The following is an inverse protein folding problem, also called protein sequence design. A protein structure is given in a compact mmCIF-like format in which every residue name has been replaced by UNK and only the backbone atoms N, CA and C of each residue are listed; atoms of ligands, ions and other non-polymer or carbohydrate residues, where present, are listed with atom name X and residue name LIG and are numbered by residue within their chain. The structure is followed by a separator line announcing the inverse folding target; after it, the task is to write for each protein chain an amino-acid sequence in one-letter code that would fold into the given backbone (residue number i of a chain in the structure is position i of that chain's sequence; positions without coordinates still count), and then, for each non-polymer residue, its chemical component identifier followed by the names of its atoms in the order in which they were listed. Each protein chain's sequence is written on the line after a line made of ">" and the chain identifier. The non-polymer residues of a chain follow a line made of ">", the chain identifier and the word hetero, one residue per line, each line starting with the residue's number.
data_IF_799835152782
#
_entry.id   IF_799835152782
#
_cell.length_a   1.000
_cell.length_b   1.000
_cell.length_c   1.000
_cell.angle_alpha   90.00
_cell.angle_beta   90.00
_cell.angle_gamma   90.00
#
_symmetry.space_group_name_H-M   'P 1'
#
loop_
_entity.id
_entity.type
_entity.pdbx_description
1 polymer ?
#
# COMPACT_ATOMS: atom_id res chain seq x y z
N UNK A 1 54.57 69.83 -1.48
CA UNK A 1 53.08 69.13 -2.73
C UNK A 1 52.77 67.63 -2.06
N UNK A 2 53.07 66.75 -1.22
CA UNK A 2 53.32 65.70 -0.40
C UNK A 2 51.95 65.31 0.40
N UNK A 3 50.74 66.31 0.57
CA UNK A 3 49.49 65.72 1.39
C UNK A 3 48.71 65.12 0.33
N UNK A 4 48.55 64.69 -0.98
CA UNK A 4 47.52 64.32 -1.47
C UNK A 4 47.85 62.83 -1.83
N UNK A 5 49.56 62.04 -1.75
CA UNK A 5 49.39 60.69 -1.93
C UNK A 5 49.20 59.74 -0.78
N UNK A 6 48.83 59.87 0.10
CA UNK A 6 48.69 59.36 1.54
C UNK A 6 46.99 59.09 1.85
N UNK A 7 46.46 60.16 1.42
CA UNK A 7 44.62 60.00 1.14
C UNK A 7 44.22 58.84 0.34
N UNK A 8 44.96 58.64 -1.04
CA UNK A 8 44.85 57.67 -2.26
C UNK A 8 45.74 56.48 -1.87
N UNK A 9 46.42 56.15 -1.11
CA UNK A 9 46.79 55.13 0.09
C UNK A 9 46.06 54.34 0.87
N UNK A 10 45.18 55.40 1.39
CA UNK A 10 44.52 55.02 2.66
C UNK A 10 43.14 54.29 2.01
N UNK A 11 42.74 54.99 1.02
CA UNK A 11 41.38 54.71 0.37
C UNK A 11 41.98 52.85 -0.08
N UNK A 12 42.67 53.00 -0.83
CA UNK A 12 42.96 51.86 -1.25
C UNK A 12 42.86 50.16 -0.66
N UNK A 13 43.51 50.95 0.52
CA UNK A 13 43.76 50.01 2.02
C UNK A 13 41.85 49.94 2.41
N UNK A 14 41.28 50.62 2.54
CA UNK A 14 40.05 50.27 2.58
C UNK A 14 39.68 49.39 1.77
N UNK A 15 39.39 49.90 0.53
CA UNK A 15 38.84 48.77 -0.30
C UNK A 15 39.18 47.73 -0.71
N UNK A 16 40.61 47.22 -0.42
CA UNK A 16 40.89 45.59 -0.15
C UNK A 16 40.66 45.04 0.92
N UNK A 17 40.42 45.87 2.08
CA UNK A 17 39.88 45.38 3.42
C UNK A 17 38.10 44.94 3.45
N UNK A 18 37.27 46.16 2.78
CA UNK A 18 35.95 45.93 2.86
C UNK A 18 35.78 44.74 1.59
N UNK A 19 36.45 44.72 0.36
CA UNK A 19 36.32 43.50 -0.50
C UNK A 19 36.63 41.84 0.34
N UNK A 20 37.48 41.71 1.20
CA UNK A 20 37.81 40.60 1.62
C UNK A 20 36.82 40.20 2.58
N UNK A 21 36.25 41.28 3.98
CA UNK A 21 35.22 40.93 4.59
C UNK A 21 33.75 40.58 3.85
N UNK A 22 33.50 41.24 2.93
CA UNK A 22 32.20 40.86 2.23
C UNK A 22 32.12 39.43 1.39
N UNK A 23 33.59 38.78 1.35
CA UNK A 23 33.60 37.25 0.55
C UNK A 23 33.41 36.65 1.99
N UNK A 24 34.30 37.18 2.68
CA UNK A 24 33.72 35.70 4.05
C UNK A 24 32.78 35.71 4.86
N UNK A 25 31.86 36.63 4.77
CA UNK A 25 30.20 37.26 5.46
C UNK A 25 29.39 36.52 4.33
N UNK A 26 29.37 36.46 2.86
CA UNK A 26 28.81 35.85 2.08
C UNK A 26 28.92 34.06 1.73
N UNK A 27 30.24 33.83 2.15
CA UNK A 27 30.53 32.26 2.72
C UNK A 27 29.82 32.02 3.74
N UNK A 28 30.09 32.44 5.16
CA UNK A 28 29.13 32.14 6.11
C UNK A 28 27.65 32.33 6.02
N UNK A 29 27.08 32.79 5.09
CA UNK A 29 25.69 32.98 4.97
C UNK A 29 24.98 32.08 4.10
N UNK A 30 25.60 31.62 2.88
CA UNK A 30 25.45 30.47 2.32
C UNK A 30 26.04 29.10 3.07
N UNK A 31 26.91 29.08 3.77
CA UNK A 31 26.91 27.87 4.14
C UNK A 31 26.26 27.50 5.48
N UNK A 32 25.58 28.78 6.16
CA UNK A 32 24.25 28.49 7.24
C UNK A 32 23.05 27.87 6.64
N UNK A 33 22.87 28.64 5.69
CA UNK A 33 21.40 28.63 4.53
C UNK A 33 21.72 26.79 3.99
N UNK A 34 22.63 26.27 3.60
CA UNK A 34 22.78 24.95 3.15
C UNK A 34 22.77 23.96 4.12
N UNK A 35 23.72 24.29 5.48
CA UNK A 35 23.51 23.55 6.67
C UNK A 35 21.86 23.30 7.27
N UNK A 36 21.20 24.77 7.19
CA UNK A 36 19.56 24.35 7.47
C UNK A 36 18.80 24.07 6.65
N UNK A 37 19.05 23.87 4.80
CA UNK A 37 18.13 22.88 4.67
C UNK A 37 18.28 21.29 4.56
N UNK A 38 20.04 21.19 4.45
CA UNK A 38 20.27 19.85 4.88
C UNK A 38 19.68 19.12 6.29
N UNK A 39 19.53 19.81 7.02
CA UNK A 39 18.99 19.42 8.31
C UNK A 39 17.01 19.59 8.63
N UNK A 40 17.07 20.49 7.78
CA UNK A 40 15.19 20.71 7.43
C UNK A 40 14.83 19.16 6.72
N UNK A 41 15.52 18.93 5.52
CA UNK A 41 15.69 17.28 4.84
C UNK A 41 15.75 16.26 5.53
N UNK A 42 16.66 16.05 7.00
CA UNK A 42 16.54 14.74 7.32
C UNK A 42 15.70 14.63 7.86
N UNK A 43 15.30 15.37 8.69
CA UNK A 43 13.91 15.81 9.70
C UNK A 43 12.88 15.26 8.88
N UNK A 44 12.75 16.10 7.54
CA UNK A 44 11.38 15.50 6.90
C UNK A 44 11.53 14.23 7.06
N UNK A 45 12.93 13.97 6.27
CA UNK A 45 12.90 12.24 5.72
C UNK A 45 12.40 11.40 6.56
N UNK A 46 12.85 12.07 7.98
CA UNK A 46 12.42 11.06 9.47
C UNK A 46 11.11 10.65 9.61
N UNK A 47 10.50 11.93 9.75
CA UNK A 47 8.70 12.12 9.67
C UNK A 47 8.16 11.18 8.75
N UNK A 48 8.79 10.95 7.27
CA UNK A 48 8.13 10.17 6.45
C UNK A 48 8.76 8.94 6.52
N UNK A 49 9.73 8.05 6.99
CA UNK A 49 9.52 6.97 7.23
C UNK A 49 8.75 6.89 8.70
N UNK A 50 8.70 7.50 9.80
CA UNK A 50 8.15 7.19 10.79
C UNK A 50 6.24 6.93 10.69
N UNK A 51 5.99 7.77 9.49
CA UNK A 51 4.57 7.50 9.14
C UNK A 51 4.81 6.23 7.92
N UNK A 52 4.95 5.89 7.50
CA UNK A 52 5.45 4.43 6.90
C UNK A 52 5.68 3.24 7.39
N UNK A 53 6.55 3.32 8.61
CA UNK A 53 6.19 2.62 9.62
C UNK A 53 4.89 2.78 10.68
N UNK A 54 4.20 3.83 10.92
CA UNK A 54 2.94 3.45 11.20
C UNK A 54 1.43 2.83 10.29
N UNK A 55 1.73 3.04 9.23
CA UNK A 55 0.73 2.94 8.17
C UNK A 55 1.06 1.47 8.00
N UNK A 56 2.29 0.95 7.68
CA UNK A 56 3.20 -0.53 7.71
C UNK A 56 2.22 -1.68 9.26
N UNK A 57 2.15 -0.67 10.57
CA UNK A 57 2.50 -1.55 11.50
C UNK A 57 0.27 -1.24 12.04
N UNK A 58 -0.21 -0.84 11.01
CA UNK A 58 -1.23 -0.46 10.58
C UNK A 58 -2.64 -1.96 10.02
N UNK A 59 -1.23 -1.89 8.71
CA UNK A 59 -1.84 -2.68 8.10
C UNK A 59 -1.40 -4.12 8.28
N UNK A 60 -0.33 -4.71 8.85
CA UNK A 60 0.22 -6.00 9.40
C UNK A 60 -0.51 -6.64 10.60
N UNK A 61 -1.27 -5.91 11.05
CA UNK A 61 -2.25 -6.32 12.01
C UNK A 61 -3.49 -7.00 12.39
N UNK A 62 -4.60 -6.66 13.24
CA UNK A 62 -5.81 -6.75 12.93
C UNK A 62 -6.98 -6.22 12.86
N UNK A 63 -7.02 -5.29 12.23
CA UNK A 63 -7.82 -3.52 12.02
C UNK A 63 -8.73 -3.66 10.44
N UNK A 64 -8.03 -4.16 9.48
CA UNK A 64 -8.22 -3.54 8.04
C UNK A 64 -9.77 -4.16 7.86
N UNK A 65 -9.95 -5.71 8.18
CA UNK A 65 -11.17 -6.06 7.49
C UNK A 65 -12.37 -6.22 8.84
N UNK A 66 -12.22 -6.23 9.74
CA UNK A 66 -13.33 -6.01 10.91
C UNK A 66 -13.54 -4.76 11.17
N UNK A 67 -12.71 -4.11 11.41
CA UNK A 67 -12.88 -2.52 11.56
C UNK A 67 -13.24 -1.82 10.46
N UNK A 68 -13.11 -2.24 9.58
CA UNK A 68 -13.89 -1.86 7.94
C UNK A 68 -15.59 -2.46 8.04
N UNK A 69 -15.65 -3.45 8.49
CA UNK A 69 -16.80 -4.00 8.43
C UNK A 69 -17.58 -3.17 9.72
N UNK A 70 -16.92 -2.72 10.36
CA UNK A 70 -17.44 -2.45 11.68
C UNK A 70 -17.84 -0.60 11.74
N UNK A 71 -17.06 -0.18 10.96
CA UNK A 71 -17.20 1.55 10.57
C UNK A 71 -18.39 1.61 9.65
N UNK A 72 -18.33 0.63 8.93
CA UNK A 72 -19.58 0.17 7.50
C UNK A 72 -20.76 0.20 8.56
N UNK A 73 -20.72 -1.08 9.25
CA UNK A 73 -21.68 -0.82 10.19
C UNK A 73 -22.45 0.27 10.87
N UNK A 74 -21.41 1.15 11.53
CA UNK A 74 -21.78 2.43 12.79
C UNK A 74 -21.85 3.19 11.64
N UNK A 75 -21.50 3.62 10.52
CA UNK A 75 -21.78 4.68 9.06
C UNK A 75 -23.39 3.91 8.84
N UNK A 76 -23.85 3.30 9.07
CA UNK A 76 -25.12 3.06 8.68
C UNK A 76 -26.60 3.57 9.08
N UNK A 77 -26.29 4.86 9.45
CA UNK A 77 -27.16 5.60 10.15
C UNK A 77 -28.26 5.93 9.30
N UNK A 78 -27.54 6.27 7.52
CA UNK A 78 -28.21 7.05 6.48
C UNK A 78 -28.88 5.74 5.61
N UNK A 79 -30.30 6.37 5.07
CA UNK A 79 -30.98 5.46 4.40
C UNK A 79 -29.94 4.67 3.17
N UNK A 80 -29.41 5.90 2.77
CA UNK A 80 -28.66 5.44 1.32
C UNK A 80 -27.32 4.30 1.85
N UNK A 81 -27.10 3.98 2.95
CA UNK A 81 -25.85 2.95 3.71
C UNK A 81 -26.54 2.05 3.68
N UNK A 82 -27.91 1.44 4.42
CA UNK A 82 -28.32 0.27 4.01
C UNK A 82 -29.09 -0.11 3.08
N UNK A 83 -29.22 0.82 2.12
CA UNK A 83 -29.19 0.18 0.38
C UNK A 83 -28.32 -0.32 0.15
N UNK A 84 -26.90 0.28 0.07
CA UNK A 84 -25.75 -0.42 -0.41
C UNK A 84 -25.53 -1.45 0.58
N UNK A 85 -25.59 -1.56 2.02
CA UNK A 85 -25.70 -2.72 2.30
C UNK A 85 -26.42 -4.28 2.24
N UNK A 86 -27.85 -3.78 1.97
CA UNK A 86 -28.76 -4.69 1.26
C UNK A 86 -27.72 -5.66 -0.18
N UNK A 87 -27.41 -4.60 -0.85
CA UNK A 87 -27.36 -4.84 -2.31
C UNK A 87 -25.96 -5.53 -2.46
N UNK A 88 -24.94 -5.31 -0.92
CA UNK A 88 -23.83 -5.95 -0.90
C UNK A 88 -23.81 -7.47 -0.37
N UNK A 89 -25.07 -7.20 0.79
CA UNK A 89 -25.21 -8.65 0.91
C UNK A 89 -25.78 -9.53 0.20
N UNK A 90 -26.84 -9.13 -0.73
CA UNK A 90 -27.40 -9.92 -1.87
C UNK A 90 -26.41 -10.05 -3.16
N UNK A 91 -25.48 -9.14 -3.38
CA UNK A 91 -24.27 -9.43 -4.06
C UNK A 91 -23.50 -10.56 -3.81
N UNK A 92 -23.18 -10.81 -2.79
CA UNK A 92 -22.32 -11.75 -1.97
C UNK A 92 -22.85 -13.32 -1.74
N UNK A 93 -24.46 -13.56 -1.11
CA UNK A 93 -24.93 -14.74 -1.50
C UNK A 93 -24.92 -15.02 -2.88
N UNK A 94 -25.50 -14.49 -3.74
CA UNK A 94 -25.41 -14.05 -5.47
C UNK A 94 -24.24 -15.06 -6.04
N UNK A 95 -23.20 -14.36 -6.05
CA UNK A 95 -21.84 -14.81 -5.69
C UNK A 95 -21.40 -15.76 -5.78
N UNK A 96 -21.61 -16.08 -4.19
CA UNK A 96 -21.27 -17.20 -3.56
C UNK A 96 -21.99 -18.69 -3.82
N UNK A 97 -23.41 -18.68 -4.41
CA UNK A 97 -24.13 -19.59 -5.08
C UNK A 97 -23.78 -19.90 -6.47
N UNK A 98 -23.20 -18.72 -7.33
CA UNK A 98 -22.53 -18.54 -8.55
C UNK A 98 -21.26 -19.83 -8.67
N UNK A 99 -20.01 -19.29 -7.72
CA UNK A 99 -19.28 -19.69 -7.48
C UNK A 99 -19.16 -21.00 -7.16
N UNK A 100 -20.81 -21.53 -5.75
CA UNK A 100 -20.99 -23.03 -5.70
C UNK A 100 -21.31 -23.83 -6.77
N UNK A 101 -21.65 -23.15 -8.07
CA UNK A 101 -22.30 -24.23 -9.30
C UNK A 101 -20.93 -24.41 -10.07
N UNK A 102 -20.71 -22.96 -10.13
CA UNK A 102 -19.12 -23.19 -11.38
C UNK A 102 -18.40 -24.21 -10.51
N UNK A 103 -18.03 -24.63 -9.50
CA UNK A 103 -17.29 -25.67 -8.80
C UNK A 103 -17.87 -27.13 -8.89
N UNK A 104 -18.98 -27.15 -9.07
CA UNK A 104 -20.10 -28.65 -9.01
C UNK A 104 -19.37 -28.67 -10.86
N UNK A 105 -19.79 -27.56 -11.56
CA UNK A 105 -19.62 -28.39 -13.29
C UNK A 105 -17.68 -28.25 -13.40
N UNK A 106 -17.07 -27.66 -12.52
CA UNK A 106 -15.47 -27.96 -12.80
C UNK A 106 -15.25 -29.30 -12.27
N UNK A 107 -15.84 -30.12 -11.44
CA UNK A 107 -15.39 -30.86 -10.14
C UNK A 107 -16.55 -32.55 -11.39
N UNK A 108 -17.57 -31.88 -11.59
CA UNK A 108 -18.57 -33.10 -12.65
C UNK A 108 -17.08 -33.23 -14.20
N UNK A 109 -16.84 -32.06 -14.74
CA UNK A 109 -15.47 -32.42 -15.73
C UNK A 109 -14.55 -33.13 -15.32
N UNK A 110 -13.93 -33.07 -14.42
CA UNK A 110 -12.63 -33.58 -13.73
C UNK A 110 -12.72 -35.20 -13.42
N UNK A 111 -14.27 -35.21 -12.90
CA UNK A 111 -14.36 -36.73 -12.28
C UNK A 111 -14.74 -37.37 -13.60
N UNK A 112 -15.43 -37.56 -14.81
CA UNK A 112 -15.55 -37.59 -15.95
C UNK A 112 -13.99 -38.03 -16.35
N UNK A 113 -12.89 -36.86 -16.25
CA UNK A 113 -12.01 -37.70 -17.16
C UNK A 113 -10.61 -38.37 -16.14
N UNK A 114 -11.22 -37.98 -14.74
CA UNK A 114 -10.55 -39.24 -13.85
C UNK A 114 -11.08 -40.93 -14.30
N UNK A 115 -12.47 -40.97 -14.26
CA UNK A 115 -13.06 -42.33 -14.62
C UNK A 115 -13.00 -43.03 -15.79
N UNK A 116 -12.65 -42.01 -17.21
CA UNK A 116 -12.04 -42.42 -18.64
C UNK A 116 -10.98 -43.17 -18.45
N UNK A 117 -9.86 -42.30 -17.43
CA UNK A 117 -8.56 -42.60 -17.46
C UNK A 117 -8.32 -43.74 -16.49
N UNK A 118 -9.29 -44.22 -15.28
CA UNK A 118 -9.09 -45.50 -14.49
C UNK A 118 -9.90 -46.65 -15.55
N UNK A 119 -10.81 -46.72 -15.94
CA UNK A 119 -11.50 -47.45 -16.57
C UNK A 119 -10.16 -48.21 -17.72
N UNK A 120 -9.80 -46.99 -18.34
CA UNK A 120 -8.31 -47.42 -19.33
C UNK A 120 -7.38 -48.21 -18.48
N UNK A 121 -7.24 -48.16 -17.31
CA UNK A 121 -5.84 -48.85 -16.45
C UNK A 121 -6.61 -49.70 -16.01
N UNK A 122 -7.70 -49.88 -15.94
CA UNK A 122 -8.64 -51.10 -14.85
C UNK A 122 -9.94 -51.03 -15.22
N UNK A 123 -10.08 -52.13 -15.99
CA UNK A 123 -11.74 -51.83 -16.31
C UNK A 123 -12.59 -52.74 -15.45
N UNK A 124 -12.09 -53.43 -14.42
CA UNK A 124 -12.89 -53.48 -13.43
C UNK A 124 -13.20 -52.88 -12.00
N UNK A 125 -12.37 -51.28 -12.20
CA UNK A 125 -12.81 -50.51 -11.51
C UNK A 125 -13.85 -49.82 -10.55
N UNK A 126 -14.05 -50.49 -9.25
CA UNK A 126 -15.33 -49.40 -9.24
C UNK A 126 -15.57 -47.99 -8.48
N UNK A 127 -16.29 -47.60 -8.74
CA UNK A 127 -16.23 -46.31 -8.63
C UNK A 127 -16.61 -45.94 -6.51
N UNK A 128 -15.87 -44.87 -5.88
CA UNK A 128 -16.19 -44.31 -4.47
C UNK A 128 -17.20 -43.84 -4.44
N UNK A 129 -18.69 -44.71 -4.78
CA UNK A 129 -19.73 -43.89 -4.31
C UNK A 129 -20.33 -41.96 -4.54
N UNK A 130 -19.15 -42.05 -5.02
CA UNK A 130 -19.52 -40.33 -5.03
C UNK A 130 -19.99 -39.57 -6.26
N UNK A 131 -20.85 -38.78 -6.24
CA UNK A 131 -21.43 -38.15 -7.47
C UNK A 131 -20.73 -37.56 -8.40
N UNK A 132 -21.16 -37.45 -9.23
CA UNK A 132 -20.05 -36.98 -10.62
C UNK A 132 -19.56 -35.45 -9.78
N UNK A 133 -20.44 -34.40 -8.54
CA UNK A 133 -19.97 -33.53 -8.47
C UNK A 133 -19.17 -33.28 -7.13
N UNK A 134 -18.96 -34.30 -6.93
CA UNK A 134 -17.85 -34.84 -5.94
C UNK A 134 -18.29 -35.03 -4.48
N UNK A 135 -19.76 -34.57 -4.11
CA UNK A 135 -20.76 -35.19 -2.98
C UNK A 135 -21.17 -36.47 -2.41
N UNK A 136 -21.38 -36.60 -1.49
CA UNK A 136 -21.60 -38.20 -1.25
C UNK A 136 -23.26 -38.49 -1.75
N UNK A 137 -23.45 -39.90 -2.15
CA UNK A 137 -24.91 -40.13 -2.59
C UNK A 137 -26.06 -39.95 -1.85
N UNK A 138 -27.16 -39.23 -1.77
CA UNK A 138 -28.06 -38.67 -0.82
C UNK A 138 -28.85 -40.11 -0.06
N UNK A 139 -29.03 -41.40 -1.11
CA UNK A 139 -29.27 -42.56 -0.93
C UNK A 139 -28.29 -43.43 0.15
N UNK A 140 -27.10 -42.91 0.83
CA UNK A 140 -26.32 -43.30 1.70
C UNK A 140 -26.27 -42.73 3.25
N UNK A 141 -27.15 -42.07 3.04
CA UNK A 141 -27.88 -41.41 4.45
C UNK A 141 -28.90 -42.48 5.39
#
# INVERSE_FOLDING_TARGET
>A
MERGDLTQKDEREYSYREHRNMTIGDVAVRLGTILMWTVGLVIAMGQVTAAIENTVLHLAGEETLITFVLRWVESCDSPLTVSVSIMAGAGGVSMGLYQKRQRGKMVARLSRRIEKLEKKKDPNRTSSGLTREGQTNPDDR
#
